data_IF_863116110646
#
_entry.id   IF_863116110646
#
_cell.length_a   1.000
_cell.length_b   1.000
_cell.length_c   1.000
_cell.angle_alpha   90.00
_cell.angle_beta   90.00
_cell.angle_gamma   90.00
#
_symmetry.space_group_name_H-M   'P 1'
#
loop_
_entity.id
_entity.type
_entity.pdbx_description
1 polymer ?
#
# COMPACT_ATOMS: atom_id res chain seq x y z
N UNK A 1 37.96 42.91 -20.62
CA UNK A 1 37.20 41.47 -21.74
C UNK A 1 36.62 40.94 -20.77
N UNK A 2 35.55 41.50 -20.26
CA UNK A 2 34.36 40.45 -19.09
C UNK A 2 33.38 39.85 -20.46
N UNK A 3 33.88 38.20 -20.47
CA UNK A 3 33.26 37.17 -20.83
C UNK A 3 31.44 37.73 -21.05
N UNK A 4 30.91 37.76 -21.22
CA UNK A 4 29.24 38.00 -21.19
C UNK A 4 28.82 36.61 -21.09
N UNK A 5 28.53 36.27 -19.86
CA UNK A 5 27.95 34.80 -19.28
C UNK A 5 26.52 34.23 -20.06
N UNK A 6 26.81 33.73 -20.93
CA UNK A 6 25.62 32.96 -21.61
C UNK A 6 24.34 33.10 -20.83
N UNK A 7 23.09 33.39 -20.92
CA UNK A 7 21.70 33.89 -19.91
C UNK A 7 21.13 32.35 -19.95
N UNK A 8 21.62 31.09 -20.88
CA UNK A 8 21.08 29.85 -20.23
C UNK A 8 22.16 29.30 -19.02
N UNK A 9 23.72 30.05 -18.97
CA UNK A 9 24.31 29.98 -17.65
C UNK A 9 24.18 30.51 -16.17
N UNK A 10 23.14 31.38 -16.69
CA UNK A 10 22.76 32.55 -15.24
C UNK A 10 21.31 31.50 -14.91
N UNK A 11 20.82 30.95 -15.81
CA UNK A 11 19.46 30.34 -15.72
C UNK A 11 19.63 29.08 -14.48
N UNK A 12 20.36 28.03 -15.38
CA UNK A 12 21.26 27.23 -14.82
C UNK A 12 22.07 27.00 -13.39
N UNK A 13 22.84 28.12 -12.98
CA UNK A 13 23.30 28.30 -11.49
C UNK A 13 22.21 28.99 -11.18
N UNK A 14 20.71 29.70 -11.02
CA UNK A 14 20.03 30.07 -10.42
C UNK A 14 19.13 28.90 -10.15
N UNK A 15 18.65 28.06 -11.25
CA UNK A 15 17.89 27.10 -10.61
C UNK A 15 18.65 25.71 -9.52
N UNK A 16 19.77 25.90 -9.85
CA UNK A 16 20.53 25.01 -8.74
C UNK A 16 20.63 25.59 -7.21
N UNK A 17 20.64 27.06 -6.99
CA UNK A 17 20.43 28.07 -5.54
C UNK A 17 19.23 27.46 -5.43
N UNK A 18 17.77 27.27 -6.09
CA UNK A 18 16.54 27.06 -6.07
C UNK A 18 16.39 26.22 -5.38
N UNK A 19 17.38 25.18 -6.79
CA UNK A 19 17.03 23.75 -5.58
C UNK A 19 17.21 22.72 -4.37
N UNK A 20 18.78 23.29 -4.26
CA UNK A 20 19.37 23.32 -2.82
C UNK A 20 18.76 24.21 -1.70
N UNK A 21 18.13 25.26 -1.76
CA UNK A 21 17.09 25.66 -1.10
C UNK A 21 15.76 24.88 -0.47
N UNK A 22 15.38 24.63 -1.48
CA UNK A 22 14.07 23.66 -1.72
C UNK A 22 14.45 22.33 -0.95
N UNK A 23 15.67 21.53 -0.94
CA UNK A 23 15.66 20.57 -0.88
C UNK A 23 16.80 20.87 0.67
N UNK A 24 16.88 21.89 1.12
CA UNK A 24 18.20 22.38 2.37
C UNK A 24 17.92 21.36 3.35
N UNK A 25 16.67 20.75 3.79
CA UNK A 25 16.37 20.08 4.80
C UNK A 25 16.88 18.43 4.74
N UNK A 26 17.62 18.33 3.33
CA UNK A 26 18.23 16.80 2.94
C UNK A 26 18.87 17.15 2.41
N UNK A 27 20.19 15.32 2.63
CA UNK A 27 21.23 15.95 2.38
C UNK A 27 21.56 16.12 0.54
N UNK A 28 21.45 16.62 0.28
CA UNK A 28 22.18 16.92 -1.61
C UNK A 28 23.52 16.56 -1.53
N UNK A 29 24.22 16.03 -2.46
CA UNK A 29 25.41 16.15 -2.97
C UNK A 29 25.09 16.46 -4.32
N UNK A 30 26.30 17.46 -4.71
CA UNK A 30 26.05 17.94 -6.37
C UNK A 30 27.16 16.64 -6.87
N UNK A 31 26.70 16.41 -7.99
CA UNK A 31 27.61 14.82 -9.10
C UNK A 31 27.99 15.98 -10.20
N UNK A 32 28.17 16.98 -10.47
CA UNK A 32 28.50 17.63 -11.58
C UNK A 32 30.09 17.70 -11.61
N UNK A 33 30.59 17.63 -10.93
CA UNK A 33 32.26 17.72 -10.82
C UNK A 33 32.75 16.33 -11.64
N UNK A 34 32.41 15.09 -11.49
CA UNK A 34 32.75 13.84 -11.16
C UNK A 34 32.45 13.16 -12.65
N UNK A 35 32.16 13.57 -13.58
CA UNK A 35 31.55 13.13 -15.01
C UNK A 35 30.34 12.45 -14.92
N UNK A 36 29.50 12.47 -13.46
CA UNK A 36 28.20 11.48 -13.30
C UNK A 36 27.32 12.49 -14.49
N UNK A 37 26.34 11.34 -15.15
CA UNK A 37 25.18 11.71 -15.79
C UNK A 37 23.82 12.76 -15.39
N UNK A 38 24.01 12.86 -13.86
CA UNK A 38 22.74 13.43 -13.37
C UNK A 38 23.70 14.70 -12.61
N UNK A 39 22.96 15.41 -12.13
CA UNK A 39 23.44 16.63 -11.34
C UNK A 39 23.21 16.54 -9.72
N UNK A 40 22.50 15.54 -9.25
CA UNK A 40 22.52 15.88 -7.56
C UNK A 40 22.30 14.16 -7.47
N UNK A 41 23.09 13.72 -6.17
CA UNK A 41 22.28 12.83 -5.50
C UNK A 41 21.44 13.49 -4.24
N UNK A 42 20.25 12.46 -4.08
CA UNK A 42 19.56 13.42 -2.36
C UNK A 42 19.10 12.09 -1.65
N UNK A 43 19.88 12.42 -0.60
CA UNK A 43 19.33 11.54 0.78
C UNK A 43 18.45 11.98 1.91
N UNK A 44 17.06 11.93 1.41
CA UNK A 44 16.03 12.49 2.15
C UNK A 44 16.56 11.75 4.17
N UNK A 45 16.63 12.99 4.61
CA UNK A 45 16.76 12.84 6.23
C UNK A 45 15.00 13.08 6.73
N UNK A 46 15.11 12.21 7.51
CA UNK A 46 13.88 12.36 8.02
C UNK A 46 13.84 12.32 9.17
N UNK A 47 13.23 12.93 10.45
CA UNK A 47 13.03 13.26 12.07
C UNK A 47 13.12 11.36 12.17
N UNK A 48 13.79 10.81 12.76
CA UNK A 48 13.22 9.47 13.13
C UNK A 48 11.90 9.51 14.16
N UNK A 49 10.45 9.19 13.39
CA UNK A 49 9.20 9.21 14.34
C UNK A 49 9.48 8.06 15.15
N UNK A 50 9.98 6.94 14.68
CA UNK A 50 9.88 5.24 15.21
C UNK A 50 11.33 5.01 14.81
N UNK A 51 11.78 3.70 15.32
CA UNK A 51 13.00 2.76 15.10
C UNK A 51 12.79 1.51 14.14
N UNK A 52 11.61 1.51 13.56
CA UNK A 52 10.97 0.82 12.40
C UNK A 52 10.76 1.74 11.20
N UNK A 53 10.85 2.74 11.17
CA UNK A 53 10.72 3.41 9.89
C UNK A 53 11.57 2.90 8.93
N UNK A 54 11.53 2.53 8.05
CA UNK A 54 11.96 2.68 6.62
C UNK A 54 12.65 3.94 6.20
N UNK A 55 14.26 3.46 5.72
CA UNK A 55 15.12 4.64 5.28
C UNK A 55 14.40 5.26 3.98
N UNK A 56 14.36 6.36 3.89
CA UNK A 56 13.46 6.67 2.81
C UNK A 56 15.00 7.31 1.82
N UNK A 57 14.15 6.26 0.28
CA UNK A 57 15.32 5.84 -0.50
C UNK A 57 15.88 7.00 -0.96
N UNK A 58 17.06 6.63 -1.26
CA UNK A 58 17.99 8.04 -2.04
C UNK A 58 17.41 7.87 -3.56
N UNK A 59 17.78 9.40 -4.31
CA UNK A 59 17.29 9.11 -5.35
C UNK A 59 17.81 10.22 -6.54
N UNK A 60 18.91 10.05 -7.85
CA UNK A 60 19.22 11.16 -8.24
C UNK A 60 18.10 12.13 -8.92
N UNK A 61 18.96 13.07 -9.37
CA UNK A 61 18.40 14.31 -10.06
C UNK A 61 19.04 14.53 -11.26
N UNK A 62 18.12 14.61 -12.22
CA UNK A 62 18.80 15.87 -13.71
C UNK A 62 17.82 16.99 -13.60
N UNK A 63 18.28 18.04 -12.96
CA UNK A 63 17.90 19.35 -13.14
C UNK A 63 17.80 20.02 -14.37
N UNK A 64 16.58 20.38 -14.99
CA UNK A 64 16.65 21.04 -16.13
C UNK A 64 16.31 22.71 -15.98
N UNK A 65 16.15 23.78 -16.27
CA UNK A 65 15.46 25.30 -16.41
C UNK A 65 14.77 25.52 -17.37
N UNK A 66 14.09 26.26 -17.30
CA UNK A 66 13.31 26.78 -18.45
C UNK A 66 12.77 28.36 -17.99
N UNK A 67 12.83 29.77 -18.84
CA UNK A 67 12.41 30.77 -18.11
C UNK A 67 10.89 30.85 -17.99
N UNK A 68 10.14 30.43 -18.65
CA UNK A 68 8.73 29.74 -19.24
C UNK A 68 8.56 28.68 -20.05
N UNK A 69 7.40 28.17 -19.72
CA UNK A 69 6.57 27.12 -20.76
C UNK A 69 5.58 27.89 -21.38
N UNK A 70 5.90 27.52 -23.03
CA UNK A 70 4.68 28.06 -23.97
C UNK A 70 3.16 26.46 -24.20
N UNK A 71 2.55 27.03 -22.88
CA UNK A 71 1.26 26.57 -22.82
C UNK A 71 0.81 26.60 -21.41
N UNK A 72 0.06 26.52 -20.99
CA UNK A 72 -0.68 26.21 -19.40
C UNK A 72 -0.47 24.56 -19.34
N UNK A 73 -0.58 23.59 -19.72
CA UNK A 73 -0.27 22.18 -19.13
C UNK A 73 0.66 21.30 -18.80
N UNK A 74 1.45 21.42 -19.91
CA UNK A 74 2.21 20.42 -20.10
C UNK A 74 4.09 20.92 -19.86
N UNK A 75 4.70 20.80 -19.17
CA UNK A 75 5.89 20.86 -18.94
C UNK A 75 7.26 19.57 -20.02
N UNK A 76 7.44 20.44 -20.74
CA UNK A 76 8.58 19.62 -21.85
C UNK A 76 9.85 19.63 -22.04
N UNK A 77 10.70 18.54 -21.85
CA UNK A 77 11.99 18.24 -22.35
C UNK A 77 12.75 17.09 -23.47
N UNK A 78 13.05 17.45 -24.26
CA UNK A 78 13.90 16.68 -24.88
C UNK A 78 14.80 16.07 -24.62
N UNK A 79 15.22 15.21 -24.48
CA UNK A 79 16.72 13.92 -24.13
C UNK A 79 16.88 13.06 -25.41
N UNK A 80 18.65 13.05 -25.24
CA UNK A 80 19.01 12.18 -26.22
C UNK A 80 18.09 10.34 -25.85
N UNK A 81 18.08 9.93 -26.75
CA UNK A 81 17.51 8.51 -26.34
C UNK A 81 18.74 7.65 -25.49
N UNK A 82 20.18 7.81 -26.13
CA UNK A 82 21.21 7.02 -25.64
C UNK A 82 21.47 7.49 -24.03
N UNK A 83 21.01 8.61 -23.55
CA UNK A 83 21.31 9.20 -22.30
C UNK A 83 20.33 8.48 -21.07
N UNK A 84 18.81 8.25 -21.63
CA UNK A 84 17.70 7.88 -20.96
C UNK A 84 17.86 6.33 -20.76
N UNK A 85 18.49 5.03 -21.84
CA UNK A 85 18.80 3.61 -22.21
C UNK A 85 19.81 3.94 -21.22
N UNK A 86 21.15 4.29 -20.89
CA UNK A 86 22.20 4.54 -20.84
C UNK A 86 22.64 4.29 -19.01
N UNK A 87 21.95 5.47 -18.68
CA UNK A 87 22.38 6.12 -18.00
C UNK A 87 21.12 6.15 -16.52
N UNK A 88 19.59 6.56 -17.35
CA UNK A 88 18.54 6.68 -16.00
C UNK A 88 17.86 5.21 -16.05
N UNK A 89 17.92 4.29 -17.26
CA UNK A 89 17.23 3.33 -17.16
C UNK A 89 18.36 2.35 -16.28
N UNK A 90 19.90 2.42 -16.62
CA UNK A 90 20.71 1.39 -15.73
C UNK A 90 21.01 1.88 -14.42
N UNK A 91 20.53 2.99 -14.48
CA UNK A 91 20.69 3.49 -12.58
C UNK A 91 19.94 2.39 -11.88
N UNK A 92 20.70 2.18 -10.48
CA UNK A 92 19.80 1.13 -9.50
C UNK A 92 19.01 1.73 -8.25
N UNK A 93 18.83 3.35 -8.62
CA UNK A 93 18.65 3.79 -7.71
C UNK A 93 17.43 4.88 -8.67
N UNK A 94 16.29 5.64 -8.02
CA UNK A 94 15.31 6.30 -9.34
C UNK A 94 15.98 8.10 -9.63
N UNK A 95 15.77 7.76 -11.12
CA UNK A 95 16.35 9.01 -11.46
C UNK A 95 15.06 10.09 -11.57
N UNK A 96 14.88 11.42 -10.71
CA UNK A 96 14.05 12.02 -10.78
C UNK A 96 14.68 13.23 -11.74
N UNK A 97 13.40 13.39 -12.89
CA UNK A 97 13.44 14.42 -13.72
C UNK A 97 12.75 15.99 -12.69
N UNK A 98 13.77 16.91 -12.58
CA UNK A 98 13.39 18.25 -11.93
C UNK A 98 13.89 19.74 -13.46
N UNK A 99 12.28 19.81 -13.37
CA UNK A 99 12.47 20.84 -14.94
C UNK A 99 12.09 22.15 -13.88
N UNK A 100 12.55 23.25 -13.42
CA UNK A 100 12.47 24.52 -12.59
C UNK A 100 12.10 25.58 -13.78
N UNK A 101 10.81 26.30 -13.71
CA UNK A 101 10.48 27.19 -14.86
C UNK A 101 10.65 28.63 -13.46
N UNK A 102 11.16 29.61 -14.33
CA UNK A 102 11.75 30.45 -13.47
C UNK A 102 10.38 31.68 -13.60
N UNK A 103 9.52 31.99 -14.52
CA UNK A 103 8.49 32.94 -14.42
C UNK A 103 7.49 32.41 -13.56
N UNK A 104 7.16 31.25 -12.97
CA UNK A 104 6.28 30.82 -11.54
C UNK A 104 7.34 30.64 -10.03
N UNK A 105 8.84 30.20 -10.38
CA UNK A 105 9.64 30.14 -9.57
C UNK A 105 9.04 28.62 -8.83
N UNK A 106 9.15 27.67 -10.11
CA UNK A 106 8.17 26.57 -9.61
C UNK A 106 8.81 24.93 -10.05
N UNK A 107 9.55 23.79 -9.77
CA UNK A 107 9.57 22.77 -9.65
C UNK A 107 8.11 22.05 -10.37
N UNK A 108 8.35 21.47 -11.78
CA UNK A 108 7.56 20.24 -12.08
C UNK A 108 8.58 18.85 -12.17
N UNK A 109 8.19 17.86 -11.86
CA UNK A 109 9.13 16.65 -11.64
C UNK A 109 8.06 15.27 -11.85
N UNK A 110 9.01 14.50 -12.34
CA UNK A 110 8.67 12.68 -12.95
C UNK A 110 9.92 12.14 -12.45
N UNK A 111 9.69 10.89 -12.30
CA UNK A 111 10.49 9.83 -12.31
C UNK A 111 11.09 9.07 -13.52
N UNK A 112 12.00 9.40 -14.35
CA UNK A 112 12.29 9.09 -15.52
C UNK A 112 12.32 7.15 -16.13
N UNK A 113 12.40 6.58 -14.97
CA UNK A 113 12.41 4.88 -15.17
C UNK A 113 10.97 5.14 -15.50
N UNK A 114 10.15 5.39 -14.49
CA UNK A 114 8.80 4.73 -14.69
C UNK A 114 8.33 5.82 -15.77
N UNK A 115 8.15 6.47 -15.96
CA UNK A 115 8.26 7.34 -17.56
C UNK A 115 8.14 6.67 -18.40
N UNK A 116 9.48 6.39 -18.91
CA UNK A 116 9.92 5.28 -19.62
C UNK A 116 8.50 4.02 -19.47
N UNK A 117 9.13 3.30 -18.98
CA UNK A 117 8.18 2.42 -18.52
C UNK A 117 6.13 2.27 -18.71
N UNK A 118 5.79 3.86 -18.34
CA UNK A 118 4.73 3.67 -18.27
C UNK A 118 3.55 4.58 -19.41
N UNK A 119 5.06 5.48 -20.28
CA UNK A 119 4.29 6.33 -21.10
C UNK A 119 5.22 5.98 -22.24
N UNK A 120 5.97 6.15 -22.48
CA UNK A 120 6.98 5.21 -23.97
C UNK A 120 7.15 4.17 -24.21
N UNK A 121 6.84 3.24 -23.34
CA UNK A 121 6.71 1.42 -23.88
C UNK A 121 5.22 1.40 -24.41
N UNK A 122 4.61 2.13 -23.99
CA UNK A 122 3.16 2.08 -24.11
C UNK A 122 2.66 2.96 -25.34
N UNK A 123 2.88 4.36 -24.78
CA UNK A 123 2.44 5.08 -25.74
C UNK A 123 3.80 5.00 -27.42
N UNK A 124 4.63 5.15 -27.16
CA UNK A 124 5.45 5.02 -27.93
C UNK A 124 6.78 3.98 -28.25
N UNK A 125 6.16 2.81 -28.63
CA UNK A 125 7.19 1.60 -28.18
C UNK A 125 8.51 1.53 -29.12
N UNK A 126 8.69 2.08 -30.19
CA UNK A 126 10.07 2.06 -30.99
C UNK A 126 10.70 3.60 -30.15
N UNK A 127 10.50 4.00 -29.28
CA UNK A 127 11.13 5.38 -29.16
C UNK A 127 12.93 5.10 -28.62
N UNK A 128 13.15 3.60 -28.35
CA UNK A 128 14.50 2.93 -27.95
C UNK A 128 15.10 3.65 -29.49
N UNK A 129 14.57 2.98 -30.58
CA UNK A 129 15.51 3.27 -31.78
C UNK A 129 15.40 4.81 -32.23
N UNK A 130 14.77 5.82 -31.77
CA UNK A 130 15.07 7.16 -31.97
C UNK A 130 16.23 7.53 -31.14
N UNK A 131 16.70 8.85 -31.92
CA UNK A 131 17.62 9.33 -31.36
C UNK A 131 17.15 10.55 -30.27
N UNK A 132 16.39 10.93 -30.38
CA UNK A 132 15.43 11.93 -29.38
C UNK A 132 14.42 11.58 -28.89
N UNK A 133 13.90 11.36 -27.86
CA UNK A 133 12.51 11.31 -27.55
C UNK A 133 12.07 12.58 -26.58
N UNK A 134 10.72 13.10 -26.55
CA UNK A 134 10.30 14.43 -25.77
C UNK A 134 9.48 13.63 -24.66
N UNK A 135 10.18 14.17 -23.41
CA UNK A 135 9.19 13.96 -22.04
C UNK A 135 8.09 15.18 -21.48
N UNK A 136 7.28 14.50 -21.48
CA UNK A 136 5.89 15.83 -21.12
C UNK A 136 5.63 14.96 -19.72
N UNK A 137 5.73 16.79 -18.87
CA UNK A 137 5.06 16.21 -17.73
C UNK A 137 3.81 17.03 -17.66
N UNK A 138 2.99 16.86 -16.78
CA UNK A 138 1.73 17.40 -16.21
C UNK A 138 2.62 19.06 -15.00
N UNK A 139 1.68 19.75 -15.35
CA UNK A 139 2.30 21.09 -14.82
C UNK A 139 2.01 20.99 -13.61
N UNK A 140 1.93 19.83 -12.61
CA UNK A 140 2.16 19.87 -10.76
C UNK A 140 3.08 20.30 -10.09
N UNK A 141 3.05 21.00 -9.61
CA UNK A 141 4.52 22.08 -9.06
C UNK A 141 4.96 21.46 -7.27
N UNK A 142 6.12 21.28 -7.41
CA UNK A 142 6.41 20.30 -6.18
C UNK A 142 6.00 21.46 -4.78
N UNK A 143 5.53 22.39 -5.14
CA UNK A 143 5.67 23.56 -3.98
C UNK A 143 4.13 22.85 -3.45
N UNK A 144 3.40 22.59 -4.20
CA UNK A 144 1.97 22.28 -3.95
C UNK A 144 1.87 21.65 -2.63
N UNK A 145 1.04 22.14 -1.96
CA UNK A 145 0.84 21.13 -0.05
C UNK A 145 0.43 19.67 -0.24
N UNK A 146 1.98 18.59 0.36
CA UNK A 146 1.79 17.57 -0.06
C UNK A 146 3.33 17.32 -1.07
N UNK A 147 3.39 17.91 -1.85
CA UNK A 147 4.11 17.28 -3.11
C UNK A 147 5.43 16.98 -2.56
N UNK A 148 5.89 17.14 -1.63
CA UNK A 148 7.49 16.69 -1.38
C UNK A 148 6.78 14.88 -1.02
N UNK A 149 5.41 14.93 -0.31
CA UNK A 149 5.00 13.55 0.44
C UNK A 149 4.69 12.92 -1.19
N UNK A 150 4.64 13.05 -2.21
CA UNK A 150 3.94 12.49 -3.15
C UNK A 150 5.22 11.83 -4.18
N UNK A 151 6.34 12.90 -4.21
CA UNK A 151 7.52 13.14 -4.96
C UNK A 151 7.99 11.55 -3.87
N UNK A 152 7.98 11.73 -2.53
CA UNK A 152 8.40 10.23 -2.00
C UNK A 152 7.83 9.15 -1.86
N UNK A 153 7.09 9.17 -2.24
CA UNK A 153 5.89 8.03 -2.37
C UNK A 153 6.22 7.60 -3.78
N UNK A 154 6.29 8.37 -4.64
CA UNK A 154 6.90 8.24 -6.23
C UNK A 154 8.43 7.64 -6.23
N UNK A 155 9.14 7.63 -5.79
CA UNK A 155 10.50 7.63 -5.72
C UNK A 155 10.52 6.07 -5.09
N UNK A 156 9.59 5.83 -4.00
CA UNK A 156 9.64 4.39 -2.84
C UNK A 156 8.87 3.64 -4.11
N UNK A 157 7.71 3.94 -4.82
CA UNK A 157 7.40 2.79 -5.68
C UNK A 157 8.17 2.72 -7.05
N UNK A 158 9.11 3.91 -7.60
CA UNK A 158 9.77 3.51 -8.71
C UNK A 158 10.82 2.56 -7.87
N UNK A 159 11.39 2.86 -6.83
CA UNK A 159 12.92 1.90 -6.22
C UNK A 159 12.21 0.68 -5.86
N UNK A 160 10.52 -0.03 -5.76
CA UNK A 160 10.34 -1.00 -5.15
C UNK A 160 10.40 -1.59 -6.93
N UNK A 161 10.11 -1.13 -7.86
CA UNK A 161 9.79 -1.36 -9.15
C UNK A 161 11.46 -1.82 -9.77
N UNK A 162 12.13 -1.05 -9.50
CA UNK A 162 13.47 -0.79 -10.42
C UNK A 162 14.16 -2.61 -9.55
N UNK A 163 14.30 -2.73 -8.25
CA UNK A 163 14.68 -3.77 -7.33
C UNK A 163 14.14 -4.88 -7.52
N UNK A 164 12.74 -4.98 -8.04
CA UNK A 164 11.86 -6.04 -8.98
C UNK A 164 12.53 -6.47 -10.11
N UNK A 165 12.53 -5.70 -11.39
CA UNK A 165 12.86 -5.77 -12.28
C UNK A 165 14.68 -5.81 -12.45
N UNK A 166 15.77 -5.28 -11.61
CA UNK A 166 16.91 -6.00 -11.31
C UNK A 166 17.09 -7.82 -10.85
N UNK A 167 16.21 -8.35 -10.19
CA UNK A 167 15.76 -9.45 -9.73
C UNK A 167 15.41 -10.11 -10.52
N UNK A 168 14.46 -10.17 -11.36
CA UNK A 168 14.16 -10.54 -12.71
C UNK A 168 15.16 -10.52 -13.70
N UNK A 169 15.75 -9.85 -13.71
CA UNK A 169 17.23 -9.65 -15.03
C UNK A 169 18.00 -10.62 -14.34
N UNK A 170 18.50 -10.74 -12.84
CA UNK A 170 19.23 -11.46 -12.94
C UNK A 170 19.21 -13.08 -12.84
N UNK A 171 17.76 -13.22 -12.63
CA UNK A 171 17.68 -14.71 -12.28
C UNK A 171 16.93 -15.68 -13.58
N UNK A 172 16.95 -14.59 -14.93
CA UNK A 172 16.81 -14.73 -15.99
C UNK A 172 18.17 -14.75 -17.18
N UNK A 173 19.00 -13.63 -16.87
CA UNK A 173 20.47 -14.10 -17.53
C UNK A 173 21.65 -14.75 -17.14
N UNK A 174 21.37 -14.98 -15.54
CA UNK A 174 22.79 -15.80 -15.46
C UNK A 174 23.54 -15.00 -14.94
N UNK A 175 24.66 -15.91 -13.46
CA UNK A 175 25.46 -14.74 -13.16
C UNK A 175 26.29 -14.10 -13.87
N UNK A 176 26.21 -14.93 -15.35
CA UNK A 176 27.88 -14.29 -16.01
C UNK A 176 27.55 -14.08 -17.60
N UNK A 177 26.27 -13.91 -17.78
CA UNK A 177 25.70 -12.91 -19.67
C UNK A 177 25.45 -11.63 -18.91
N UNK A 178 26.16 -10.70 -18.92
CA UNK A 178 25.41 -9.30 -19.19
C UNK A 178 25.70 -8.48 -19.78
N UNK A 179 24.60 -9.18 -21.00
CA UNK A 179 24.74 -7.82 -22.35
C UNK A 179 24.64 -6.76 -21.99
N UNK A 180 25.37 -5.74 -22.48
CA UNK A 180 25.72 -4.09 -22.41
C UNK A 180 24.49 -3.67 -22.84
N UNK A 181 23.70 -2.78 -21.69
CA UNK A 181 22.78 -1.87 -21.59
C UNK A 181 21.83 -1.20 -20.95
N UNK A 182 21.48 -2.73 -20.46
CA UNK A 182 20.00 -2.63 -19.28
C UNK A 182 20.46 -3.52 -17.63
N UNK A 183 20.79 -2.82 -16.71
CA UNK A 183 21.00 -3.96 -16.02
C UNK A 183 19.20 -4.53 -15.15
N UNK A 184 18.32 -3.83 -15.95
CA UNK A 184 16.86 -4.06 -15.31
C UNK A 184 15.68 -5.11 -16.43
N UNK A 185 15.13 -5.37 -16.07
CA UNK A 185 14.35 -6.27 -16.54
C UNK A 185 13.44 -5.22 -17.65
N UNK A 186 13.47 -5.72 -19.01
CA UNK A 186 12.46 -4.66 -19.46
C UNK A 186 10.83 -4.79 -19.29
N UNK A 187 10.16 -4.00 -19.76
CA UNK A 187 8.78 -4.24 -19.54
C UNK A 187 7.84 -5.71 -19.96
N UNK A 188 8.52 -6.13 -20.97
CA UNK A 188 7.68 -7.35 -21.52
C UNK A 188 8.69 -8.70 -21.08
N UNK A 189 10.08 -8.07 -20.24
CA UNK A 189 10.75 -9.85 -19.81
C UNK A 189 9.42 -9.70 -18.21
N UNK A 190 9.19 -8.32 -17.86
CA UNK A 190 8.56 -8.53 -16.54
C UNK A 190 6.96 -8.90 -16.90
N UNK A 191 6.23 -8.55 -17.94
CA UNK A 191 4.88 -9.12 -18.21
C UNK A 191 5.15 -10.88 -18.46
N UNK A 192 6.38 -11.53 -19.04
CA UNK A 192 6.17 -12.79 -19.33
C UNK A 192 6.90 -13.70 -17.86
N UNK A 193 7.89 -12.68 -17.51
CA UNK A 193 8.11 -13.19 -15.86
C UNK A 193 6.71 -13.59 -14.69
N UNK A 194 5.83 -12.48 -15.17
CA UNK A 194 4.61 -12.54 -14.02
C UNK A 194 3.78 -14.25 -14.73
N UNK A 195 3.55 -13.78 -16.13
CA UNK A 195 2.56 -14.83 -17.18
C UNK A 195 3.01 -16.23 -16.51
N UNK A 196 4.62 -16.43 -16.58
CA UNK A 196 4.74 -17.67 -16.19
C UNK A 196 4.54 -17.92 -15.05
N UNK A 197 4.61 -17.17 -13.96
CA UNK A 197 4.22 -17.40 -12.58
C UNK A 197 2.43 -17.65 -11.91
N UNK A 198 1.73 -17.17 -13.22
CA UNK A 198 0.67 -17.48 -13.06
C UNK A 198 0.12 -18.94 -13.83
N UNK A 199 0.39 -19.17 -14.88
CA UNK A 199 0.63 -20.26 -15.42
C UNK A 199 1.09 -21.81 -14.98
N UNK A 200 2.33 -21.15 -13.94
CA UNK A 200 2.99 -22.36 -12.92
C UNK A 200 2.00 -22.70 -11.92
N UNK A 201 0.89 -21.01 -11.07
CA UNK A 201 -0.07 -21.56 -10.60
C UNK A 201 -1.60 -21.99 -11.19
N UNK A 202 -1.75 -22.13 -12.26
CA UNK A 202 -2.38 -22.81 -12.87
C UNK A 202 -2.65 -24.48 -13.12
N UNK A 203 -1.03 -24.76 -13.16
CA UNK A 203 -0.75 -26.15 -13.21
C UNK A 203 -0.44 -26.91 -11.40
N UNK A 204 0.39 -26.03 -10.91
CA UNK A 204 -0.75 -26.28 -9.22
C UNK A 204 -1.61 -26.70 -8.74
N UNK A 205 -2.65 -25.96 -9.47
CA UNK A 205 -4.18 -25.75 -8.65
C UNK A 205 -4.41 -27.16 -9.63
N UNK A 206 -4.44 -27.51 -10.79
CA UNK A 206 -4.72 -29.11 -11.55
C UNK A 206 -3.99 -30.09 -10.76
N UNK A 207 -2.74 -29.97 -10.19
CA UNK A 207 -1.96 -31.18 -9.50
C UNK A 207 -2.65 -30.91 -7.65
N UNK A 208 -4.02 -30.19 -7.72
CA UNK A 208 -4.23 -30.30 -6.15
C UNK A 208 -3.36 -29.73 -5.14
N UNK A 209 -2.40 -29.17 -5.45
CA UNK A 209 -1.76 -27.82 -4.51
C UNK A 209 -2.20 -26.94 -4.64
N UNK A 210 -2.84 -26.56 -3.89
CA UNK A 210 -4.06 -25.62 -3.71
C UNK A 210 -3.25 -24.41 -3.08
N UNK A 211 -2.66 -24.44 -2.35
CA UNK A 211 -1.72 -23.69 -0.77
C UNK A 211 -0.78 -23.01 -1.63
N UNK A 212 0.13 -23.98 -2.88
CA UNK A 212 1.24 -23.28 -3.85
C UNK A 212 0.78 -22.69 -4.42
N UNK A 213 -0.59 -22.83 -5.29
CA UNK A 213 -1.21 -22.09 -6.42
C UNK A 213 -1.53 -20.79 -5.96
N UNK A 214 -2.25 -20.68 -4.80
CA UNK A 214 -2.32 -18.92 -3.95
C UNK A 214 -1.40 -18.44 -3.65
N UNK A 215 -0.31 -19.07 -3.24
CA UNK A 215 0.96 -18.29 -2.99
C UNK A 215 1.34 -17.90 -4.21
N UNK A 216 1.68 -18.35 -4.74
CA UNK A 216 2.24 -17.91 -6.45
C UNK A 216 1.34 -16.80 -6.81
N UNK A 217 0.35 -16.89 -7.23
CA UNK A 217 -0.73 -15.75 -7.34
C UNK A 217 -0.32 -14.60 -6.92
N UNK A 218 -0.97 -14.79 -5.48
CA UNK A 218 -0.43 -14.17 -4.57
C UNK A 218 0.30 -12.94 -4.39
N UNK A 219 1.49 -13.79 -4.94
CA UNK A 219 3.39 -12.75 -5.22
C UNK A 219 3.04 -12.25 -6.36
N UNK A 220 2.44 -12.50 -7.25
CA UNK A 220 2.49 -11.87 -8.69
C UNK A 220 1.18 -10.61 -8.31
N UNK A 221 0.33 -10.62 -8.11
CA UNK A 221 -0.56 -9.45 -7.26
C UNK A 221 0.24 -8.76 -6.57
N UNK A 222 1.21 -9.02 -5.64
CA UNK A 222 1.93 -7.96 -4.92
C UNK A 222 3.65 -7.46 -5.86
N UNK A 223 3.56 -8.05 -7.02
CA UNK A 223 4.99 -7.04 -8.04
C UNK A 223 4.28 -6.35 -8.17
N UNK A 224 5.03 -4.93 -8.56
CA UNK A 224 4.44 -3.30 -8.87
C UNK A 224 3.58 -4.09 -10.19
N UNK A 225 3.39 -3.15 -11.24
CA UNK A 225 2.46 -2.33 -12.28
C UNK A 225 1.52 -2.97 -12.06
N UNK A 226 0.56 -2.64 -12.78
CA UNK A 226 -0.87 -3.34 -13.20
C UNK A 226 -1.40 -3.61 -14.70
N UNK A 227 -0.89 -4.60 -14.90
CA UNK A 227 -0.68 -4.99 -16.00
C UNK A 227 -1.96 -6.63 -16.00
N UNK A 228 -1.83 -6.60 -17.53
CA UNK A 228 -2.49 -8.06 -17.83
C UNK A 228 -2.41 -9.50 -17.20
N UNK A 229 -1.44 -9.93 -16.64
CA UNK A 229 -0.51 -10.60 -15.78
C UNK A 229 -1.62 -10.75 -14.35
N UNK A 230 -1.21 -9.70 -14.07
CA UNK A 230 -1.78 -9.02 -12.18
C UNK A 230 -3.75 -9.34 -12.45
N UNK A 231 -4.26 -8.45 -13.47
CA UNK A 231 -5.62 -9.28 -13.82
C UNK A 231 -5.77 -10.42 -13.72
N UNK A 232 -5.23 -11.68 -14.45
CA UNK A 232 -5.08 -12.75 -14.73
C UNK A 232 -5.26 -13.53 -13.13
N UNK A 233 -3.94 -12.79 -12.35
CA UNK A 233 -4.16 -12.90 -10.84
C UNK A 233 -5.23 -12.96 -10.27
N UNK A 234 -5.55 -11.40 -10.27
CA UNK A 234 -6.71 -11.59 -9.21
C UNK A 234 -8.18 -12.14 -9.68
N UNK A 235 -8.27 -13.20 -10.68
CA UNK A 235 -9.64 -13.84 -11.25
C UNK A 235 -8.51 -15.28 -10.88
N UNK A 236 -8.13 -15.51 -10.86
CA UNK A 236 -7.61 -16.86 -10.07
C UNK A 236 -7.41 -16.85 -8.66
N UNK A 237 -7.41 -15.78 -8.28
CA UNK A 237 -6.81 -15.67 -6.51
C UNK A 237 -8.69 -15.54 -6.28
N UNK A 238 -9.63 -15.21 -6.96
CA UNK A 238 -11.00 -14.93 -6.53
C UNK A 238 -11.50 -16.30 -6.65
N UNK A 239 -11.52 -17.03 -8.15
CA UNK A 239 -11.68 -18.38 -8.24
C UNK A 239 -11.41 -19.29 -7.21
N UNK A 240 -10.36 -19.41 -7.08
CA UNK A 240 -9.45 -20.22 -5.71
C UNK A 240 -9.90 -20.19 -4.35
N UNK A 241 -10.27 -18.93 -4.19
CA UNK A 241 -10.24 -18.71 -2.66
C UNK A 241 -11.58 -19.23 -2.28
N UNK A 242 -11.75 -20.25 -1.44
CA UNK A 242 -13.11 -20.70 -0.67
C UNK A 242 -13.68 -19.30 0.18
N UNK A 243 -14.74 -19.00 0.30
CA UNK A 243 -15.15 -17.71 0.56
C UNK A 243 -15.68 -18.97 2.50
N UNK A 244 -14.84 -18.83 3.61
CA UNK A 244 -15.23 -19.48 4.71
C UNK A 244 -15.51 -18.15 5.81
N UNK A 245 -15.01 -17.39 5.58
CA UNK A 245 -14.89 -16.63 6.89
C UNK A 245 -15.22 -14.90 6.00
N UNK A 246 -15.42 -13.99 6.92
CA UNK A 246 -15.90 -12.50 6.84
C UNK A 246 -14.57 -11.94 6.00
N UNK A 247 -13.96 -11.93 6.72
CA UNK A 247 -12.01 -11.33 6.02
C UNK A 247 -11.76 -11.87 4.96
N UNK A 248 -12.08 -13.32 4.66
CA UNK A 248 -11.50 -14.01 3.36
C UNK A 248 -12.91 -13.07 1.92
N UNK A 249 -13.92 -13.10 2.48
CA UNK A 249 -15.28 -12.10 1.98
C UNK A 249 -14.67 -11.12 1.41
N UNK A 250 -14.47 -10.22 2.59
CA UNK A 250 -14.25 -9.09 2.24
C UNK A 250 -12.86 -9.24 1.47
N UNK A 251 -11.68 -10.13 1.50
CA UNK A 251 -10.56 -9.68 0.61
C UNK A 251 -10.84 -10.27 -0.94
N UNK A 252 -11.97 -10.69 -0.96
CA UNK A 252 -12.49 -11.11 -2.02
C UNK A 252 -13.16 -10.24 -3.04
N UNK A 253 -13.90 -9.27 -2.22
CA UNK A 253 -14.58 -8.14 -3.03
C UNK A 253 -13.21 -6.93 -2.80
N UNK A 254 -12.40 -6.83 -2.52
CA UNK A 254 -11.19 -5.91 -3.09
C UNK A 254 -10.34 -6.17 -3.56
N UNK A 255 -9.78 -7.67 -4.31
CA UNK A 255 -9.54 -8.24 -4.92
C UNK A 255 -10.53 -7.47 -6.56
N UNK A 256 -11.82 -7.80 -6.15
CA UNK A 256 -12.56 -7.86 -7.41
C UNK A 256 -12.32 -6.43 -7.53
N UNK A 257 -12.75 -5.66 -7.09
CA UNK A 257 -12.69 -4.04 -7.05
C UNK A 257 -11.54 -3.33 -7.91
N UNK A 258 -10.08 -4.18 -7.24
CA UNK A 258 -9.21 -3.95 -8.40
C UNK A 258 -9.14 -4.62 -9.33
N UNK A 259 -9.80 -5.79 -9.76
CA UNK A 259 -9.93 -6.14 -10.84
C UNK A 259 -10.95 -5.85 -11.76
N UNK A 260 -11.74 -4.77 -11.18
CA UNK A 260 -13.27 -4.79 -12.13
C UNK A 260 -12.12 -3.41 -12.35
N UNK A 261 -11.29 -2.41 -12.34
CA UNK A 261 -10.89 -0.94 -12.34
C UNK A 261 -9.93 -1.58 -13.58
N UNK A 262 -8.99 -2.56 -13.11
CA UNK A 262 -8.63 -3.06 -14.59
C UNK A 262 -8.78 -3.61 -16.15
N UNK A 263 -9.84 -4.28 -15.90
CA UNK A 263 -10.44 -4.90 -16.82
C UNK A 263 -11.12 -3.74 -17.48
N UNK A 264 -12.11 -2.47 -16.61
CA UNK A 264 -12.08 -1.67 -17.65
C UNK A 264 -11.21 -1.10 -18.30
N UNK A 265 -9.78 -0.38 -17.48
CA UNK A 265 -8.81 0.03 -18.64
C UNK A 265 -8.25 -0.87 -19.50
N UNK A 266 -8.63 -1.63 -19.47
CA UNK A 266 -8.53 -2.65 -20.72
C UNK A 266 -9.42 -2.86 -21.50
N UNK A 267 -10.65 -2.56 -21.50
CA UNK A 267 -11.66 -2.72 -22.26
C UNK A 267 -12.34 -4.20 -22.18
N UNK A 268 -12.22 -4.58 -21.08
CA UNK A 268 -12.64 -6.74 -21.14
C UNK A 268 -13.56 -7.04 -20.30
N UNK A 269 -14.70 -6.29 -21.03
CA UNK A 269 -16.18 -6.26 -20.65
C UNK A 269 -16.64 -8.06 -19.95
N UNK A 270 -15.68 -9.17 -21.02
CA UNK A 270 -15.91 -10.90 -20.48
C UNK A 270 -15.17 -11.31 -19.27
N UNK A 271 -14.48 -9.78 -18.97
CA UNK A 271 -13.32 -10.36 -17.51
C UNK A 271 -14.42 -9.86 -16.40
N UNK A 272 -15.17 -8.33 -16.55
CA UNK A 272 -15.71 -7.79 -16.03
C UNK A 272 -16.99 -8.65 -15.33
N UNK A 273 -17.37 -9.18 -16.23
CA UNK A 273 -18.71 -10.46 -15.77
C UNK A 273 -17.95 -11.86 -15.07
N UNK A 274 -17.20 -12.04 -15.59
CA UNK A 274 -16.35 -13.08 -14.63
C UNK A 274 -16.05 -12.57 -13.60
N UNK A 275 -15.61 -11.48 -13.02
CA UNK A 275 -15.12 -11.19 -11.79
C UNK A 275 -17.01 -10.77 -11.01
N UNK A 276 -17.77 -10.34 -11.92
CA UNK A 276 -18.84 -10.20 -11.18
C UNK A 276 -19.62 -11.47 -10.51
N UNK A 277 -19.43 -12.57 -11.10
CA UNK A 277 -20.02 -13.86 -10.96
C UNK A 277 -19.34 -14.42 -9.81
N UNK A 278 -18.07 -13.69 -9.46
CA UNK A 278 -17.19 -14.94 -8.63
C UNK A 278 -17.13 -14.22 -7.16
N UNK A 279 -17.97 -12.67 -7.06
CA UNK A 279 -17.88 -11.87 -6.01
C UNK A 279 -19.88 -11.89 -5.50
N UNK A 280 -20.52 -12.81 -6.40
CA UNK A 280 -21.90 -12.87 -5.34
C UNK A 280 -21.91 -13.83 -4.67
N UNK A 281 -20.66 -15.14 -4.19
CA UNK A 281 -20.61 -15.96 -3.34
C UNK A 281 -20.25 -15.28 -1.85
N UNK A 282 -19.13 -14.41 -2.17
CA UNK A 282 -18.85 -13.76 -0.77
C UNK A 282 -19.76 -12.62 -0.43
N UNK A 283 -19.86 -11.74 -1.41
CA UNK A 283 -21.36 -10.75 -1.02
C UNK A 283 -22.58 -11.45 -0.57
N UNK A 284 -23.12 -12.25 -0.88
CA UNK A 284 -24.24 -13.34 -0.26
C UNK A 284 -24.10 -14.07 1.16
N UNK A 285 -22.59 -14.57 1.24
CA UNK A 285 -21.84 -14.77 2.51
C UNK A 285 -21.56 -13.48 3.42
N UNK A 286 -21.63 -12.67 3.09
CA UNK A 286 -21.42 -11.39 3.84
C UNK A 286 -22.67 -10.62 4.54
N UNK A 287 -23.73 -10.70 3.45
CA UNK A 287 -25.30 -10.45 3.82
C UNK A 287 -25.66 -11.64 5.00
N UNK A 288 -25.30 -13.01 4.34
CA UNK A 288 -25.94 -14.11 5.77
C UNK A 288 -25.18 -14.04 7.31
N UNK A 289 -23.87 -13.78 7.28
CA UNK A 289 -22.82 -13.78 8.42
C UNK A 289 -22.73 -13.10 9.13
N UNK A 290 -22.46 -11.32 8.47
CA UNK A 290 -21.77 -10.27 8.54
C UNK A 290 -22.40 -9.03 9.77
N UNK A 291 -22.44 -9.41 10.79
CA UNK A 291 -22.65 -8.15 11.94
C UNK A 291 -21.80 -7.31 12.04
N UNK A 292 -22.23 -5.88 11.59
CA UNK A 292 -21.36 -5.21 11.76
C UNK A 292 -22.32 -3.32 11.45
N UNK A 293 -22.01 -2.46 10.62
CA UNK A 293 -22.14 -1.11 10.68
C UNK A 293 -21.64 -0.71 9.04
N UNK A 294 -22.58 -0.18 7.99
CA UNK A 294 -22.14 0.46 7.02
C UNK A 294 -22.56 1.50 7.08
N UNK A 295 -21.55 2.38 6.68
CA UNK A 295 -21.70 3.89 6.49
C UNK A 295 -22.16 4.68 5.34
N UNK A 296 -23.01 5.16 5.66
CA UNK A 296 -23.77 5.86 4.29
C UNK A 296 -22.56 6.88 3.56
N UNK A 297 -21.82 7.32 3.07
CA UNK A 297 -21.15 8.31 2.30
C UNK A 297 -20.16 8.09 1.12
N UNK A 298 -20.83 8.95 0.22
CA UNK A 298 -20.42 8.89 -1.29
C UNK A 298 -18.42 9.38 -1.49
N UNK A 299 -18.01 9.42 -0.52
CA UNK A 299 -16.37 9.97 -0.54
C UNK A 299 -15.97 9.67 0.42
N UNK A 300 -15.09 8.79 1.10
CA UNK A 300 -14.58 8.53 2.30
C UNK A 300 -13.25 9.67 2.03
N UNK A 301 -13.02 10.29 3.38
CA UNK A 301 -11.78 11.28 3.77
C UNK A 301 -10.14 10.06 3.61
N UNK A 302 -10.07 9.19 3.64
CA UNK A 302 -9.47 8.04 3.52
C UNK A 302 -9.92 6.36 2.78
N UNK A 303 -8.35 5.84 2.59
CA UNK A 303 -9.09 4.46 2.07
C UNK A 303 -8.67 3.59 2.93
N UNK A 304 -9.36 3.08 4.16
CA UNK A 304 -9.07 2.29 4.95
C UNK A 304 -10.39 0.57 5.28
N UNK A 305 -10.08 -0.12 5.66
CA UNK A 305 -10.80 -1.31 6.34
C UNK A 305 -11.76 -0.93 7.42
N UNK A 306 -12.49 -1.22 7.78
CA UNK A 306 -13.33 -0.93 8.75
C UNK A 306 -13.36 -2.57 9.08
N UNK A 307 -12.67 -2.99 10.13
CA UNK A 307 -12.88 -4.51 10.85
C UNK A 307 -13.91 -4.46 11.77
N UNK A 308 -14.29 -3.81 12.58
CA UNK A 308 -14.82 -4.05 13.65
C UNK A 308 -15.63 -2.48 14.47
N UNK A 309 -16.89 -2.01 14.91
CA UNK A 309 -16.75 -1.03 15.27
C UNK A 309 -17.82 -1.15 16.68
N UNK A 310 -17.19 -0.97 17.76
CA UNK A 310 -17.25 -0.94 19.21
C UNK A 310 -17.71 0.58 19.62
N UNK A 311 -18.41 0.92 20.57
CA UNK A 311 -18.96 1.77 21.36
C UNK A 311 -18.40 1.98 22.47
N UNK A 312 -17.43 3.09 22.49
CA UNK A 312 -17.17 3.78 23.64
C UNK A 312 -17.67 4.36 24.22
N UNK A 313 -18.11 4.24 25.75
CA UNK A 313 -18.73 5.50 26.44
C UNK A 313 -19.51 4.83 27.35
N UNK A 314 -19.62 5.56 29.05
CA UNK A 314 -20.06 5.17 29.97
C UNK A 314 -21.95 5.29 30.05
N UNK A 315 -22.97 4.10 29.80
CA UNK A 315 -23.70 3.43 29.63
C UNK A 315 -24.62 3.90 28.39
N UNK A 316 -25.89 3.36 28.16
CA UNK A 316 -26.83 3.61 26.97
C UNK A 316 -27.38 4.80 26.52
N UNK A 317 -26.83 5.79 27.20
CA UNK A 317 -27.01 7.89 26.73
C UNK A 317 -26.33 7.78 25.42
N UNK A 318 -26.02 9.36 24.80
CA UNK A 318 -26.15 10.00 23.58
C UNK A 318 -24.39 10.14 23.91
N UNK A 319 -23.79 10.17 25.12
CA UNK A 319 -22.41 10.13 25.13
C UNK A 319 -21.63 8.86 24.95
N UNK A 320 -22.12 7.95 24.17
CA UNK A 320 -21.22 6.76 23.79
C UNK A 320 -20.74 7.01 22.30
N UNK A 321 -19.42 6.81 22.02
CA UNK A 321 -18.98 7.16 20.91
C UNK A 321 -18.73 6.28 20.42
N UNK A 322 -18.78 5.40 18.96
CA UNK A 322 -18.90 4.34 18.30
C UNK A 322 -16.89 5.00 17.81
N UNK A 323 -16.24 3.99 18.00
CA UNK A 323 -14.82 3.42 17.38
C UNK A 323 -14.55 2.50 16.48
N UNK A 324 -14.04 2.39 15.15
CA UNK A 324 -13.95 1.23 13.95
C UNK A 324 -12.35 1.05 14.87
N UNK A 325 -12.25 -0.01 14.99
CA UNK A 325 -11.25 -0.43 14.23
C UNK A 325 -10.83 -0.88 13.09
N UNK A 326 -10.25 -0.04 12.21
CA UNK A 326 -9.58 -0.04 10.89
C UNK A 326 -8.34 -1.10 10.37
N UNK A 327 -8.05 -1.10 9.62
CA UNK A 327 -6.49 -1.24 8.61
C UNK A 327 -6.78 -0.49 7.31
N UNK A 328 -5.82 0.39 7.40
CA UNK A 328 -5.25 1.36 6.38
C UNK A 328 -4.63 0.37 4.99
N UNK A 329 -4.66 1.23 3.89
CA UNK A 329 -3.94 0.97 2.82
C UNK A 329 -2.29 0.05 2.91
N UNK A 330 -1.80 0.47 4.16
CA UNK A 330 -0.36 -0.31 4.61
C UNK A 330 -0.57 -1.29 5.38
N UNK A 331 -1.96 -1.62 5.49
CA UNK A 331 -1.95 -3.13 6.27
C UNK A 331 -2.16 -2.59 7.75
N UNK A 332 -2.44 -1.72 8.27
CA UNK A 332 -1.51 -1.32 9.60
C UNK A 332 -3.09 -1.38 10.17
N UNK A 333 -3.57 -1.40 11.75
CA UNK A 333 -4.33 -1.99 12.34
C UNK A 333 -4.48 -0.33 13.15
N UNK A 334 -5.61 0.73 13.24
CA UNK A 334 -5.63 1.62 14.22
C UNK A 334 -6.99 1.71 14.49
N UNK A 335 -7.66 2.28 15.96
CA UNK A 335 -8.37 2.61 16.47
C UNK A 335 -8.84 3.94 16.08
N UNK A 336 -10.36 4.29 15.63
CA UNK A 336 -10.45 5.60 15.05
C UNK A 336 -11.89 5.88 15.16
N UNK A 337 -12.82 6.99 15.77
CA UNK A 337 -14.18 7.24 15.85
C UNK A 337 -14.87 7.43 14.56
N UNK A 338 -15.85 6.71 14.43
CA UNK A 338 -16.40 6.41 13.20
C UNK A 338 -16.67 7.73 12.68
N UNK A 339 -16.66 8.75 12.87
CA UNK A 339 -17.17 10.34 12.34
C UNK A 339 -15.60 11.11 11.88
N UNK A 340 -14.58 10.24 12.41
CA UNK A 340 -13.37 10.52 11.73
C UNK A 340 -13.14 9.92 10.22
N UNK A 341 -14.00 8.61 9.81
CA UNK A 341 -13.82 7.75 9.02
C UNK A 341 -14.41 8.65 7.94
N UNK A 342 -15.81 9.07 8.10
CA UNK A 342 -16.88 9.62 7.13
C UNK A 342 -17.00 11.03 6.58
N UNK A 343 -16.39 11.21 8.15
CA UNK A 343 -16.33 13.12 8.05
C UNK A 343 -17.77 13.89 8.17
N UNK A 344 -18.72 12.40 8.41
CA UNK A 344 -19.78 12.62 9.00
C UNK A 344 -20.53 11.36 9.66
N UNK A 345 -21.16 11.46 11.00
CA UNK A 345 -22.07 10.59 11.97
C UNK A 345 -22.80 9.61 11.43
N UNK A 346 -23.34 9.44 10.24
CA UNK A 346 -24.24 8.45 9.74
C UNK A 346 -23.71 7.44 9.24
N UNK A 347 -24.61 6.30 9.81
CA UNK A 347 -24.03 4.91 9.42
C UNK A 347 -25.19 3.59 9.82
N UNK A 348 -25.49 3.05 9.20
CA UNK A 348 -26.31 1.82 9.26
C UNK A 348 -26.05 0.78 9.71
N UNK A 349 -26.65 0.26 11.18
CA UNK A 349 -26.54 -1.15 11.52
C UNK A 349 -26.55 -2.28 10.87
N UNK A 350 -26.05 -3.08 10.04
CA UNK A 350 -26.14 -4.48 9.29
C UNK A 350 -26.35 -5.45 10.22
N UNK A 351 -27.04 -5.78 10.74
CA UNK A 351 -27.70 -7.27 11.41
C UNK A 351 -27.86 -8.21 9.92
N UNK A 352 -26.90 -9.17 10.49
CA UNK A 352 -26.51 -10.59 9.36
C UNK A 352 -28.08 -11.37 9.62
N UNK A 353 -28.56 -11.85 8.65
CA UNK A 353 -29.80 -13.07 8.75
C UNK A 353 -29.13 -14.35 8.59
N UNK A 354 -28.11 -15.11 9.53
CA UNK A 354 -28.26 -16.29 9.67
C UNK A 354 -27.12 -16.60 10.55
N UNK A 355 -26.39 -15.48 10.86
CA UNK A 355 -25.51 -15.67 12.76
C UNK A 355 -27.01 -16.10 13.54
N UNK A 356 -26.30 -16.96 13.87
CA UNK A 356 -26.85 -17.27 15.66
C UNK A 356 -26.83 -16.04 16.32
N UNK A 357 -27.67 -15.79 17.13
CA UNK A 357 -27.38 -14.84 18.30
C UNK A 357 -26.39 -14.69 19.00
N UNK A 358 -24.96 -14.49 18.87
CA UNK A 358 -23.97 -14.90 19.83
C UNK A 358 -24.42 -15.51 20.21
N UNK A 359 -25.43 -15.32 21.51
CA UNK A 359 -25.84 -15.78 22.93
C UNK A 359 -26.53 -17.14 22.85
N UNK A 360 -26.32 -17.70 21.77
CA UNK A 360 -27.33 -19.25 21.09
C UNK A 360 -25.71 -19.82 21.59
N UNK A 361 -24.59 -19.45 20.99
CA UNK A 361 -23.37 -20.14 20.51
C UNK A 361 -22.77 -19.72 21.41
N UNK A 362 -22.65 -18.89 22.74
CA UNK A 362 -22.37 -18.70 23.68
C UNK A 362 -22.25 -19.59 24.98
N UNK A 363 -20.48 -20.02 25.60
CA UNK A 363 -21.18 -20.98 26.65
C UNK A 363 -21.90 -20.09 27.80
N UNK A 364 -22.48 -20.74 28.67
CA UNK A 364 -23.06 -20.29 30.10
C UNK A 364 -21.87 -19.50 30.88
N UNK A 365 -22.22 -18.01 31.26
CA UNK A 365 -21.52 -18.03 32.27
C UNK A 365 -20.60 -18.59 33.47
N UNK A 366 -19.34 -19.03 33.30
CA UNK A 366 -18.76 -19.34 34.03
C UNK A 366 -17.55 -20.49 33.26
N UNK A 367 -18.36 -21.00 32.27
CA UNK A 367 -18.35 -22.10 31.64
C UNK A 367 -16.89 -22.08 30.56
N UNK A 368 -16.84 -20.74 30.20
CA UNK A 368 -15.77 -20.95 29.08
C UNK A 368 -14.41 -20.62 29.10
N UNK A 369 -13.70 -21.71 28.42
CA UNK A 369 -12.44 -21.72 28.76
C UNK A 369 -11.19 -21.42 27.48
N UNK A 370 -10.50 -20.62 28.11
CA UNK A 370 -9.44 -19.55 27.29
C UNK A 370 -7.47 -20.27 27.62
N UNK A 371 -6.91 -20.29 26.40
CA UNK A 371 -5.79 -20.38 26.63
C UNK A 371 -5.11 -19.17 28.18
N UNK A 372 -4.42 -19.50 28.84
CA UNK A 372 -3.30 -18.82 29.61
C UNK A 372 -2.53 -17.84 28.85
N UNK A 373 -1.77 -18.12 27.77
CA UNK A 373 -0.87 -17.81 26.83
C UNK A 373 -1.52 -16.33 26.21
N UNK A 374 -2.62 -16.64 25.60
CA UNK A 374 -3.70 -15.83 24.97
C UNK A 374 -4.40 -14.64 25.41
N UNK A 375 -5.08 -15.19 27.11
CA UNK A 375 -5.46 -14.04 27.75
C UNK A 375 -4.44 -13.13 28.29
N UNK A 376 -3.17 -13.38 28.28
CA UNK A 376 -2.10 -12.63 28.74
C UNK A 376 -1.72 -11.92 28.21
N UNK A 377 -1.66 -12.34 26.90
CA UNK A 377 -0.80 -11.46 25.20
C UNK A 377 -1.55 -10.81 24.55
N UNK A 378 -2.99 -11.24 24.64
CA UNK A 378 -4.01 -10.85 23.61
C UNK A 378 -5.35 -10.69 24.22
N UNK A 379 -5.31 -10.42 25.81
CA UNK A 379 -6.49 -10.40 26.03
C UNK A 379 -8.37 -10.26 25.79
N UNK A 380 -8.13 -9.57 24.88
CA UNK A 380 -9.71 -9.13 24.15
C UNK A 380 -9.61 -10.31 22.83
N UNK A 381 -8.66 -10.35 21.97
CA UNK A 381 -8.78 -11.44 21.32
C UNK A 381 -8.65 -13.12 21.64
N UNK A 382 -8.06 -13.44 22.65
CA UNK A 382 -8.32 -14.73 22.98
C UNK A 382 -9.83 -14.86 23.04
N UNK A 383 -9.68 -16.75 22.58
CA UNK A 383 -10.95 -16.88 21.77
C UNK A 383 -11.09 -18.30 22.78
N UNK A 384 -12.66 -18.58 23.52
CA UNK A 384 -12.89 -19.66 24.06
C UNK A 384 -12.51 -20.49 23.10
N UNK A 385 -12.34 -22.10 23.54
CA UNK A 385 -12.34 -23.20 22.56
C UNK A 385 -13.45 -23.99 22.48
N UNK A 386 -14.47 -23.55 23.77
CA UNK A 386 -15.49 -24.12 23.43
C UNK A 386 -16.41 -23.27 22.35
N UNK A 387 -16.71 -22.26 22.77
CA UNK A 387 -17.54 -21.47 21.79
C UNK A 387 -17.34 -21.04 21.19
N UNK A 388 -15.60 -20.61 20.55
CA UNK A 388 -15.11 -20.25 19.63
C UNK A 388 -15.07 -18.36 19.48
N UNK A 389 -15.88 -17.95 20.47
CA UNK A 389 -16.11 -16.54 21.01
C UNK A 389 -14.81 -16.02 21.04
N UNK A 390 -14.66 -14.57 20.96
CA UNK A 390 -13.49 -13.97 21.62
C UNK A 390 -14.24 -13.30 22.85
N UNK A 391 -13.02 -13.26 23.71
CA UNK A 391 -13.08 -12.83 25.38
C UNK A 391 -13.87 -10.91 25.26
N UNK A 392 -13.60 -10.63 24.24
CA UNK A 392 -13.91 -8.78 24.30
C UNK A 392 -15.60 -9.29 23.87
N UNK A 393 -15.73 -10.34 22.96
CA UNK A 393 -17.52 -10.00 22.12
C UNK A 393 -18.14 -10.86 23.38
N UNK A 394 -17.98 -11.72 24.39
CA UNK A 394 -18.28 -12.49 25.36
C UNK A 394 -18.35 -11.22 26.32
N UNK A 395 -17.44 -10.55 26.76
CA UNK A 395 -17.66 -9.74 27.82
C UNK A 395 -18.77 -8.65 27.29
N UNK A 396 -17.84 -7.76 26.41
CA UNK A 396 -18.51 -6.44 25.77
C UNK A 396 -19.89 -6.60 24.83
N UNK A 397 -20.35 -7.32 24.64
CA UNK A 397 -21.23 -7.52 23.53
C UNK A 397 -22.25 -8.60 24.08
N UNK A 398 -21.98 -9.43 24.71
CA UNK A 398 -23.23 -10.83 25.50
C UNK A 398 -23.05 -10.20 27.28
N UNK A 399 -22.45 -9.02 27.54
CA UNK A 399 -22.28 -8.78 28.90
C UNK A 399 -22.28 -9.86 30.00
N UNK A 400 -21.51 -10.88 29.25
CA UNK A 400 -21.43 -12.39 30.20
C UNK A 400 -19.67 -11.93 31.07
N UNK A 401 -19.91 -12.00 32.30
CA UNK A 401 -18.49 -12.37 32.83
C UNK A 401 -17.62 -13.61 32.15
N UNK A 402 -15.95 -13.32 32.17
CA UNK A 402 -15.50 -13.94 31.39
C UNK A 402 -14.11 -13.79 32.53
N UNK A 403 -13.17 -15.03 32.53
CA UNK A 403 -12.36 -15.17 33.51
C UNK A 403 -11.16 -14.37 33.15
N UNK A 404 -10.12 -13.76 33.69
CA UNK A 404 -9.34 -12.66 33.52
C UNK A 404 -7.93 -13.50 34.38
N UNK A 405 -6.72 -13.10 34.16
CA UNK A 405 -5.34 -13.75 34.56
C UNK A 405 -4.90 -13.08 35.38
N UNK A 406 -4.90 -13.66 36.47
CA UNK A 406 -4.18 -12.95 37.99
C UNK A 406 -2.47 -12.60 37.54
N UNK A 407 -1.76 -11.69 37.75
CA UNK A 407 -1.06 -10.79 37.51
C UNK A 407 -0.09 -11.78 38.09
N UNK A 408 -0.12 -12.10 39.27
CA UNK A 408 0.80 -12.22 40.15
C UNK A 408 1.22 -14.36 40.32
N UNK A 409 0.67 -15.25 39.89
CA UNK A 409 0.60 -16.70 40.16
C UNK A 409 -0.20 -17.07 38.43
N UNK A 410 -0.79 -16.02 37.53
CA UNK A 410 -1.28 -16.70 36.69
C UNK A 410 -2.37 -17.83 36.11
N UNK A 411 -3.17 -17.71 37.83
CA UNK A 411 -4.34 -18.20 37.73
C UNK A 411 -5.56 -18.01 37.14
N UNK A 412 -6.36 -18.45 36.34
CA UNK A 412 -7.62 -17.30 35.63
C UNK A 412 -8.69 -17.62 36.41
N UNK A 413 -9.26 -16.49 36.81
CA UNK A 413 -10.29 -16.26 37.82
C UNK A 413 -10.79 -15.10 37.42
N UNK A 414 -13.10 -15.60 37.66
CA UNK A 414 -13.71 -14.91 36.63
C UNK A 414 -13.74 -13.32 37.91
N UNK A 415 -13.35 -13.33 39.39
CA UNK A 415 -13.67 -12.11 40.54
C UNK A 415 -12.13 -12.00 40.69
N UNK A 416 -11.53 -11.47 40.00
CA UNK A 416 -9.92 -10.91 40.80
C UNK A 416 -10.13 -9.56 41.35
N UNK A 417 -9.71 -9.55 42.69
CA UNK A 417 -9.81 -7.91 43.39
C UNK A 417 -9.23 -7.34 43.21
N UNK A 418 -9.70 -5.57 42.93
CA UNK A 418 -8.86 -4.32 43.11
C UNK A 418 -7.88 -4.78 44.04
N UNK A 419 -6.65 -4.62 43.89
CA UNK A 419 -5.73 -4.33 44.77
C UNK A 419 -5.09 -3.08 44.60
N UNK A 420 -4.19 -2.26 45.47
CA UNK A 420 -3.70 -0.47 45.37
C UNK A 420 -2.97 -0.41 44.22
N UNK A 421 -2.56 -1.45 43.45
CA UNK A 421 -2.10 -1.45 42.06
C UNK A 421 -2.13 -3.11 41.26
N UNK A 422 -2.57 -3.66 41.95
CA UNK A 422 -2.70 -4.92 40.92
C UNK A 422 -4.09 -5.49 40.80
N UNK A 423 -4.35 -6.46 39.88
CA UNK A 423 -6.16 -7.29 39.98
C UNK A 423 -5.02 -8.76 40.90
N UNK A 424 -5.94 -8.85 41.63
CA UNK A 424 -5.45 -10.28 42.10
C UNK A 424 -6.16 -11.39 42.61
N UNK A 425 -6.04 -12.64 42.45
CA UNK A 425 -7.05 -13.49 42.75
C UNK A 425 -7.22 -13.97 44.03
N UNK A 426 -8.07 -14.81 44.30
CA UNK A 426 -8.28 -15.24 45.69
C UNK A 426 -7.25 -15.68 46.79
N UNK A 427 -6.58 -16.57 45.77
CA UNK A 427 -5.45 -16.85 46.26
C UNK A 427 -4.41 -16.24 46.90
N UNK A 428 -3.90 -14.85 46.00
CA UNK A 428 -2.95 -14.18 45.75
C UNK A 428 -3.46 -13.47 47.70
N UNK A 429 -4.57 -12.61 47.55
CA UNK A 429 -4.55 -11.72 48.89
C UNK A 429 -4.68 -12.56 49.99
N UNK A 430 -4.91 -13.57 50.15
CA UNK A 430 -4.82 -14.29 51.54
C UNK A 430 -3.42 -14.44 51.85
N UNK A 431 -2.36 -14.29 51.16
CA UNK A 431 -1.08 -14.57 51.25
C UNK A 431 0.02 -13.04 51.27
#
# INVERSE_FOLDING_TARGET
MTKERHPNHELEQYSRGMFLARFSNWVVNSLVEADYAFDFEVRPTGKFVNHSEVRQSPFFVQLKATEKFDGSEVARWQFQTSYLIGDCLSASIPVVLCIYERSSDQFYWCILQSYCWDVLDEQNPEWRSQTYVQIQIDREPLETPGGMQRLMQTVSQAQRRITMRSSIASQRRGTFANPPGTQLASTEEVRRHKRELVEDAHRLAIADHLYRALSRVMYVYQLPEDDRPRLDAICYLLALRVTTAPDIALAKLRLANHGLALANSYDEPDVQELIEDLIDSPREYLKQEFIGARYLHTKSGRECLVLEVVFRGSGDGPDTIPVATIQDSMGDLEMERAGALSANDEYELIESGSSTNPRSDACEEGEHDFSITDLREYSRAAKCSRCGLRHGVLSEWLEQSVPEVCNRCGSIEYDLQDGRHERLCTDCVTE
#
